data_IF_346217177643
#
_entry.id   IF_346217177643
#
_cell.length_a   1.000
_cell.length_b   1.000
_cell.length_c   1.000
_cell.angle_alpha   90.00
_cell.angle_beta   90.00
_cell.angle_gamma   90.00
#
_symmetry.space_group_name_H-M   'P 1'
#
loop_
_entity.id
_entity.type
_entity.pdbx_description
1 polymer ?
#
# COMPACT_ATOMS: atom_id res chain seq x y z
N UNK A 1 17.11 4.53 62.79
CA UNK A 1 16.18 3.33 61.93
C UNK A 1 16.28 3.46 60.51
N UNK A 2 17.16 3.43 59.61
CA UNK A 2 16.95 3.29 58.39
C UNK A 2 17.02 2.41 57.12
N UNK A 3 16.12 2.20 56.86
CA UNK A 3 15.71 0.90 56.05
C UNK A 3 15.98 1.15 54.54
N UNK A 4 17.26 0.69 54.17
CA UNK A 4 17.47 1.51 52.80
C UNK A 4 16.62 0.03 51.96
N UNK A 5 16.26 0.53 51.19
CA UNK A 5 15.30 -0.51 49.57
C UNK A 5 16.64 -0.71 48.84
N UNK A 6 16.81 -2.03 48.82
CA UNK A 6 17.53 -2.82 47.66
C UNK A 6 17.29 -3.01 46.46
N UNK A 7 18.08 -2.15 45.88
CA UNK A 7 18.39 -2.14 44.18
C UNK A 7 19.37 -3.46 44.09
N UNK A 8 18.68 -4.09 43.28
CA UNK A 8 19.59 -5.25 42.55
C UNK A 8 18.58 -6.61 42.09
N UNK A 9 18.32 -6.57 41.30
CA UNK A 9 18.01 -7.81 40.26
C UNK A 9 17.93 -7.32 38.96
N UNK A 10 18.27 -6.96 37.89
CA UNK A 10 18.05 -7.08 36.37
C UNK A 10 19.39 -7.44 35.80
N UNK A 11 19.51 -8.97 35.84
CA UNK A 11 21.11 -9.36 35.62
C UNK A 11 20.06 -9.87 34.09
N UNK A 12 21.09 -8.50 33.30
CA UNK A 12 20.96 -8.77 31.45
C UNK A 12 22.05 -10.27 31.42
N UNK A 13 21.56 -10.57 30.56
CA UNK A 13 21.73 -12.07 30.34
C UNK A 13 23.12 -11.97 29.22
N UNK A 14 24.00 -12.47 29.70
CA UNK A 14 25.25 -12.48 28.94
C UNK A 14 25.30 -13.45 28.02
N UNK A 15 25.51 -13.03 26.65
CA UNK A 15 25.41 -13.66 25.67
C UNK A 15 27.00 -14.45 25.12
N UNK A 16 27.75 -14.81 25.96
CA UNK A 16 28.86 -15.20 25.61
C UNK A 16 28.98 -16.92 26.06
N UNK A 17 28.32 -17.88 25.65
CA UNK A 17 29.06 -19.39 24.80
C UNK A 17 27.94 -19.69 24.09
N UNK A 18 28.35 -20.55 22.71
CA UNK A 18 27.99 -20.76 21.63
C UNK A 18 29.28 -21.42 21.44
N UNK A 19 28.76 -23.29 21.36
CA UNK A 19 29.81 -24.37 21.14
C UNK A 19 30.47 -24.34 19.44
N UNK A 20 31.54 -24.22 19.46
CA UNK A 20 31.82 -24.31 17.96
C UNK A 20 31.83 -25.55 17.31
N UNK A 21 30.99 -26.46 17.39
CA UNK A 21 30.54 -27.82 16.63
C UNK A 21 29.48 -28.33 16.03
N UNK A 22 29.10 -27.58 15.17
CA UNK A 22 28.25 -28.12 14.18
C UNK A 22 28.48 -26.91 12.95
N UNK A 23 29.72 -27.88 12.11
CA UNK A 23 29.82 -27.00 10.55
C UNK A 23 29.33 -28.64 9.84
N UNK A 24 27.82 -28.23 9.53
CA UNK A 24 27.84 -29.30 8.70
C UNK A 24 26.58 -28.65 7.70
N UNK A 25 26.58 -28.83 6.19
CA UNK A 25 26.26 -28.98 4.88
C UNK A 25 25.63 -27.03 4.57
N UNK A 26 26.28 -26.38 4.51
CA UNK A 26 25.47 -25.62 3.09
C UNK A 26 24.05 -26.04 2.70
N UNK A 27 22.56 -24.88 2.75
CA UNK A 27 21.91 -25.38 2.18
C UNK A 27 21.72 -24.62 1.01
N UNK A 28 22.47 -23.30 0.72
CA UNK A 28 22.27 -22.53 -0.33
C UNK A 28 23.01 -23.64 -1.64
N UNK A 29 23.85 -24.04 -1.74
CA UNK A 29 24.26 -25.19 -2.62
C UNK A 29 23.80 -26.38 -3.62
N UNK A 30 22.85 -26.55 -2.83
CA UNK A 30 21.71 -27.40 -2.95
C UNK A 30 20.08 -27.01 -3.60
N UNK A 31 19.87 -25.59 -3.24
CA UNK A 31 19.12 -24.53 -4.10
C UNK A 31 19.06 -24.16 -5.03
N UNK A 32 20.77 -23.79 -5.21
CA UNK A 32 21.09 -23.62 -6.48
C UNK A 32 21.03 -24.52 -7.79
N UNK A 33 21.30 -25.71 -7.50
CA UNK A 33 21.17 -27.04 -8.38
C UNK A 33 19.55 -27.51 -8.89
N UNK A 34 18.68 -26.43 -8.35
CA UNK A 34 17.06 -27.39 -8.81
C UNK A 34 16.72 -25.62 -9.82
N UNK A 35 17.22 -25.12 -10.05
CA UNK A 35 17.01 -23.58 -10.96
C UNK A 35 17.82 -23.76 -12.31
N UNK A 36 17.19 -25.02 -13.01
CA UNK A 36 17.37 -25.16 -14.12
C UNK A 36 15.93 -24.35 -15.18
N UNK A 37 16.01 -23.54 -15.60
CA UNK A 37 15.33 -22.82 -16.46
C UNK A 37 14.85 -24.26 -18.04
N UNK A 38 13.13 -23.69 -17.75
CA UNK A 38 12.81 -25.25 -19.19
C UNK A 38 13.73 -24.56 -20.52
N UNK A 39 13.81 -25.07 -21.24
CA UNK A 39 13.79 -25.14 -22.71
C UNK A 39 13.20 -24.27 -23.07
N UNK A 40 13.58 -23.20 -24.03
CA UNK A 40 12.47 -22.67 -24.77
C UNK A 40 12.09 -23.64 -25.92
N UNK A 41 10.88 -24.27 -26.44
CA UNK A 41 10.27 -24.76 -27.12
C UNK A 41 10.92 -24.24 -28.92
N UNK A 42 10.84 -25.24 -29.55
CA UNK A 42 11.71 -25.24 -30.74
C UNK A 42 10.58 -23.83 -31.56
N UNK A 43 10.80 -22.90 -32.03
CA UNK A 43 10.53 -22.38 -32.85
C UNK A 43 9.86 -22.73 -34.24
N UNK A 44 9.10 -23.19 -34.19
CA UNK A 44 8.34 -23.49 -35.61
C UNK A 44 7.97 -22.46 -36.65
N UNK A 45 8.90 -22.31 -37.63
CA UNK A 45 9.19 -21.35 -38.74
C UNK A 45 8.40 -22.30 -39.25
N UNK A 46 6.84 -21.99 -39.50
CA UNK A 46 6.03 -22.48 -40.54
C UNK A 46 4.68 -21.86 -40.36
N UNK A 47 4.39 -20.11 -40.64
CA UNK A 47 3.23 -20.10 -41.31
C UNK A 47 4.00 -18.78 -41.97
N UNK A 48 4.21 -19.08 -43.42
CA UNK A 48 4.31 -17.93 -44.63
C UNK A 48 2.86 -18.14 -45.53
N UNK A 49 1.92 -17.11 -44.36
CA UNK A 49 0.98 -16.55 -45.13
C UNK A 49 1.14 -16.27 -46.53
N UNK A 50 0.61 -16.91 -47.57
CA UNK A 50 0.47 -16.48 -48.99
C UNK A 50 -0.26 -14.87 -48.94
N UNK A 51 0.08 -13.81 -49.56
CA UNK A 51 -0.45 -12.41 -49.82
C UNK A 51 -0.32 -13.07 -51.62
N UNK A 52 -1.37 -13.00 -52.05
CA UNK A 52 -1.59 -13.53 -53.66
C UNK A 52 -1.19 -11.78 -54.37
N UNK A 53 0.20 -11.95 -54.51
CA UNK A 53 1.04 -11.37 -55.74
C UNK A 53 0.32 -12.17 -57.02
N UNK A 54 -0.07 -10.84 -57.73
CA UNK A 54 -0.71 -11.28 -59.33
C UNK A 54 0.15 -11.43 -60.06
N UNK A 55 0.18 -11.63 -61.41
CA UNK A 55 1.00 -11.85 -61.98
C UNK A 55 2.05 -11.12 -62.72
N UNK A 56 3.02 -10.60 -62.41
CA UNK A 56 3.97 -9.74 -62.89
C UNK A 56 4.56 -10.89 -64.33
N UNK A 57 4.03 -10.89 -65.20
CA UNK A 57 4.92 -11.07 -66.88
C UNK A 57 6.39 -11.02 -66.89
N UNK A 58 6.75 -11.47 -67.02
CA UNK A 58 8.41 -11.28 -67.32
C UNK A 58 8.16 -10.97 -68.60
N UNK A 59 8.54 -9.67 -69.58
CA UNK A 59 8.40 -9.17 -71.04
C UNK A 59 9.45 -7.87 -70.67
N UNK A 60 10.32 -8.26 -71.55
CA UNK A 60 11.08 -6.64 -72.69
C UNK A 60 11.75 -6.12 -71.37
N UNK A 61 13.21 -5.96 -71.92
CA UNK A 61 14.11 -4.36 -72.02
C UNK A 61 13.45 -3.65 -72.46
N UNK A 62 12.18 -3.08 -72.47
CA UNK A 62 12.04 -1.75 -73.24
C UNK A 62 12.29 -0.49 -71.99
N UNK A 63 12.82 1.09 -72.08
CA UNK A 63 13.36 1.85 -71.45
C UNK A 63 12.01 2.30 -70.63
N UNK A 64 12.11 2.02 -68.99
CA UNK A 64 11.23 2.33 -68.07
C UNK A 64 10.88 4.05 -68.33
N UNK A 65 9.59 4.43 -68.80
CA UNK A 65 9.44 5.54 -68.39
C UNK A 65 9.60 6.17 -67.16
N UNK A 66 10.12 7.27 -66.58
CA UNK A 66 10.23 7.66 -65.62
C UNK A 66 8.95 8.37 -65.04
N UNK A 67 8.31 6.80 -64.02
CA UNK A 67 7.15 7.12 -63.67
C UNK A 67 6.96 8.27 -62.30
N UNK A 68 7.05 9.00 -63.08
CA UNK A 68 6.69 11.10 -61.85
C UNK A 68 6.22 10.23 -60.95
N UNK A 69 6.38 10.40 -59.72
CA UNK A 69 6.00 9.72 -58.19
C UNK A 69 4.68 10.88 -59.01
N UNK A 70 3.59 10.49 -58.05
CA UNK A 70 1.90 11.71 -58.21
C UNK A 70 3.00 13.10 -57.33
N UNK A 71 2.21 13.97 -57.91
CA UNK A 71 2.47 14.94 -56.85
C UNK A 71 2.17 14.80 -55.65
N UNK A 72 2.71 15.41 -54.19
CA UNK A 72 2.70 15.38 -53.07
C UNK A 72 0.82 15.52 -52.35
N UNK A 73 0.56 16.69 -52.95
CA UNK A 73 -0.72 17.07 -53.21
C UNK A 73 -1.97 16.46 -53.20
N UNK A 74 -1.78 15.40 -54.54
CA UNK A 74 -2.81 14.10 -55.05
C UNK A 74 -2.96 13.29 -54.39
N UNK A 75 -1.21 12.77 -53.68
CA UNK A 75 -0.96 11.51 -52.29
C UNK A 75 -2.09 12.01 -51.56
N UNK A 76 -2.19 13.26 -51.11
CA UNK A 76 -2.51 14.55 -49.74
C UNK A 76 -4.40 13.91 -50.14
N UNK A 77 -4.37 13.94 -51.18
CA UNK A 77 -5.70 14.14 -51.62
C UNK A 77 -6.53 12.93 -51.26
N UNK A 78 -6.02 12.31 -51.67
CA UNK A 78 -6.27 10.48 -51.50
C UNK A 78 -5.98 10.17 -50.42
N UNK A 79 -5.30 10.76 -49.57
CA UNK A 79 -4.79 10.11 -48.15
C UNK A 79 -6.17 10.63 -47.16
N UNK A 80 -6.37 12.18 -47.44
CA UNK A 80 -7.18 12.81 -46.44
C UNK A 80 -9.09 11.82 -46.76
N UNK A 81 -9.78 11.50 -47.80
CA UNK A 81 -10.53 10.76 -48.48
C UNK A 81 -10.66 9.32 -48.03
N UNK A 82 -9.25 8.69 -48.04
CA UNK A 82 -9.43 7.16 -47.70
C UNK A 82 -9.59 7.15 -46.02
N UNK A 83 -9.01 8.41 -45.14
CA UNK A 83 -9.02 7.86 -44.19
C UNK A 83 -10.50 8.99 -43.38
N UNK A 84 -10.79 9.65 -44.21
CA UNK A 84 -12.04 10.55 -43.55
C UNK A 84 -11.47 11.66 -41.95
N UNK A 85 -11.19 12.36 -42.87
CA UNK A 85 -9.84 13.77 -41.72
C UNK A 85 -11.02 14.72 -42.07
N UNK A 86 -11.07 14.55 -40.62
CA UNK A 86 -12.23 15.65 -40.36
C UNK A 86 -11.23 17.41 -40.78
N UNK A 87 -12.27 18.31 -41.04
CA UNK A 87 -11.65 19.53 -41.33
C UNK A 87 -10.72 19.79 -41.01
N UNK A 88 -10.16 20.13 -39.44
CA UNK A 88 -8.87 20.48 -39.08
C UNK A 88 -7.91 19.61 -39.13
N UNK A 89 -8.15 18.42 -39.43
CA UNK A 89 -7.02 17.11 -39.60
C UNK A 89 -6.70 17.39 -40.84
N UNK A 90 -7.86 17.23 -42.03
CA UNK A 90 -7.42 17.72 -43.16
C UNK A 90 -6.53 19.37 -43.51
N UNK A 91 -6.79 20.25 -42.80
CA UNK A 91 -6.26 21.64 -42.71
C UNK A 91 -4.74 21.52 -42.55
N UNK A 92 -4.39 20.70 -40.96
CA UNK A 92 -3.09 20.19 -41.10
C UNK A 92 -2.31 19.40 -41.93
N UNK A 93 -2.85 18.80 -42.55
CA UNK A 93 -2.57 17.65 -44.11
C UNK A 93 -1.91 18.88 -44.75
N UNK A 94 -2.89 19.31 -45.36
CA UNK A 94 -2.57 20.42 -46.36
C UNK A 94 -1.47 21.27 -45.87
N UNK A 95 -1.51 22.10 -45.01
CA UNK A 95 -0.17 22.54 -44.27
C UNK A 95 0.59 22.07 -44.11
N UNK A 96 1.33 20.68 -43.90
CA UNK A 96 2.61 19.59 -43.88
C UNK A 96 2.86 19.40 -45.45
N UNK A 97 1.49 19.57 -46.61
CA UNK A 97 2.46 19.33 -47.72
C UNK A 97 3.23 20.35 -48.66
N UNK A 98 2.05 21.83 -48.07
CA UNK A 98 2.28 22.96 -48.70
C UNK A 98 3.66 23.50 -48.38
N UNK A 99 4.07 22.63 -46.80
CA UNK A 99 5.71 23.18 -46.54
C UNK A 99 7.20 22.55 -47.26
N UNK A 100 7.62 23.60 -47.82
CA UNK A 100 8.53 22.84 -49.14
C UNK A 100 10.05 22.67 -48.48
N UNK A 101 10.49 23.03 -47.06
CA UNK A 101 11.30 22.66 -46.52
C UNK A 101 11.15 20.91 -45.95
N UNK A 102 12.42 19.75 -46.78
CA UNK A 102 12.33 19.03 -45.90
C UNK A 102 12.44 18.85 -43.97
N UNK A 103 13.29 19.79 -43.80
CA UNK A 103 13.38 19.71 -42.08
C UNK A 103 12.45 20.27 -41.61
N UNK A 104 11.58 21.64 -42.06
CA UNK A 104 10.29 21.86 -41.24
C UNK A 104 9.21 20.91 -41.80
N UNK A 105 9.28 19.86 -42.49
CA UNK A 105 8.29 18.81 -42.51
C UNK A 105 8.67 17.61 -41.53
N UNK A 106 10.10 17.22 -41.10
CA UNK A 106 10.32 16.09 -40.18
C UNK A 106 10.21 17.22 -38.47
N UNK A 107 10.44 18.75 -38.91
CA UNK A 107 9.71 19.15 -37.58
C UNK A 107 8.52 18.98 -36.85
N UNK A 108 7.98 18.46 -37.77
CA UNK A 108 6.30 19.02 -37.99
C UNK A 108 5.96 17.44 -37.63
N UNK A 109 6.19 16.21 -37.96
CA UNK A 109 6.60 14.79 -37.84
C UNK A 109 6.53 14.69 -36.64
N UNK A 110 7.71 14.95 -35.88
CA UNK A 110 8.69 14.85 -34.34
C UNK A 110 7.70 15.52 -33.47
N UNK A 111 7.02 16.88 -33.74
CA UNK A 111 5.75 17.18 -33.40
C UNK A 111 4.79 16.95 -32.92
N UNK A 112 4.33 15.79 -33.84
CA UNK A 112 2.78 15.32 -33.57
C UNK A 112 2.95 14.34 -32.88
N UNK A 113 4.40 13.29 -33.15
CA UNK A 113 4.44 11.87 -32.56
C UNK A 113 5.02 12.65 -31.15
N UNK A 114 5.18 13.45 -30.75
CA UNK A 114 5.55 14.19 -29.26
C UNK A 114 3.78 14.26 -28.84
N UNK A 115 3.31 14.47 -29.57
CA UNK A 115 1.89 15.40 -29.31
C UNK A 115 0.98 13.80 -28.51
N UNK A 116 1.48 12.69 -29.86
CA UNK A 116 0.33 11.66 -29.86
C UNK A 116 1.29 10.86 -28.82
N UNK A 117 2.36 10.87 -28.18
CA UNK A 117 2.95 10.35 -27.07
C UNK A 117 2.46 10.78 -25.91
N UNK A 118 2.11 12.26 -25.81
CA UNK A 118 1.67 12.75 -24.69
C UNK A 118 0.21 12.44 -24.51
N UNK A 119 -0.58 12.39 -25.49
CA UNK A 119 -2.41 12.37 -25.85
C UNK A 119 -2.00 11.04 -25.04
N UNK A 120 -1.62 9.79 -25.88
CA UNK A 120 -1.86 8.56 -25.24
C UNK A 120 -1.49 8.52 -23.87
N UNK A 121 -0.16 9.00 -23.29
CA UNK A 121 -0.09 8.90 -22.11
C UNK A 121 -1.33 9.57 -21.25
N UNK A 122 -1.68 11.03 -21.34
CA UNK A 122 -2.83 11.35 -21.22
C UNK A 122 -4.84 10.44 -21.00
N UNK A 123 -4.43 9.60 -22.40
CA UNK A 123 -5.71 8.97 -23.01
C UNK A 123 -5.63 7.69 -23.04
N UNK A 124 -4.77 6.53 -21.77
CA UNK A 124 -4.69 5.92 -21.00
C UNK A 124 -5.63 6.51 -19.84
N UNK A 125 -7.26 6.34 -20.45
CA UNK A 125 -8.05 6.28 -19.31
C UNK A 125 -7.69 4.67 -18.41
N UNK A 126 -7.37 4.88 -17.43
CA UNK A 126 -7.08 4.10 -16.30
C UNK A 126 -7.82 2.86 -17.06
N UNK A 127 -8.09 1.78 -17.77
CA UNK A 127 -8.13 0.40 -17.61
C UNK A 127 -8.52 0.60 -16.28
N UNK A 128 -9.75 0.30 -16.11
CA UNK A 128 -10.09 -0.04 -14.43
C UNK A 128 -9.21 -1.00 -13.64
N UNK A 129 -8.08 -0.24 -12.93
CA UNK A 129 -7.28 -1.00 -12.69
C UNK A 129 -7.64 -2.30 -11.33
N UNK A 130 -8.00 -3.01 -11.16
CA UNK A 130 -8.57 -4.03 -11.08
C UNK A 130 -7.44 -4.82 -10.37
N UNK A 131 -7.39 -4.39 -8.63
CA UNK A 131 -6.34 -4.91 -8.27
C UNK A 131 -6.71 -6.42 -7.56
N UNK A 132 -5.04 -7.73 -8.05
CA UNK A 132 -5.40 -8.87 -7.57
C UNK A 132 -5.36 -9.28 -6.08
N UNK A 133 -5.65 -10.45 -5.74
CA UNK A 133 -6.15 -10.68 -4.16
C UNK A 133 -5.10 -10.80 -3.98
N UNK A 134 -4.06 -11.68 -4.52
CA UNK A 134 -2.39 -11.52 -4.38
C UNK A 134 -1.58 -10.00 -3.35
N UNK A 135 -2.15 -9.14 -4.51
CA UNK A 135 -1.55 -7.39 -3.97
C UNK A 135 -1.96 -7.28 -2.77
N UNK A 136 -3.45 -7.29 -2.61
CA UNK A 136 -4.37 -6.94 -1.35
C UNK A 136 -3.64 -7.59 -0.05
N UNK A 137 -2.99 -9.51 -0.61
CA UNK A 137 -2.77 -9.96 0.71
C UNK A 137 -2.12 -9.13 1.21
N UNK A 138 -1.00 -9.08 0.48
CA UNK A 138 0.57 -8.26 -0.01
C UNK A 138 0.53 -7.17 1.07
N UNK A 139 -0.40 -6.21 0.33
CA UNK A 139 -0.70 -4.96 0.98
C UNK A 139 -0.92 -4.89 2.38
N UNK A 140 -2.19 -6.32 2.35
CA UNK A 140 -2.44 -6.05 3.78
C UNK A 140 -1.32 -6.82 5.51
N UNK A 141 -0.60 -7.60 4.75
CA UNK A 141 0.53 -7.71 5.52
C UNK A 141 1.27 -6.73 5.88
N UNK A 142 2.14 -5.71 5.05
CA UNK A 142 2.81 -4.98 5.06
C UNK A 142 2.39 -3.11 5.92
N UNK A 143 1.17 -3.37 6.01
CA UNK A 143 -0.08 -2.56 6.32
C UNK A 143 -0.06 -2.96 7.46
N UNK A 144 -0.01 -4.05 8.65
CA UNK A 144 -0.23 -4.60 9.50
C UNK A 144 1.04 -4.46 10.48
N UNK A 145 2.53 -4.99 9.45
CA UNK A 145 3.69 -5.42 10.20
C UNK A 145 4.05 -3.57 10.42
N UNK A 146 3.71 -2.97 9.65
CA UNK A 146 3.95 -1.62 9.73
C UNK A 146 3.50 -0.85 11.21
N UNK A 147 2.62 -1.02 11.23
CA UNK A 147 1.63 -0.65 12.34
C UNK A 147 2.05 -1.03 14.02
N UNK A 148 2.77 -2.76 13.99
CA UNK A 148 3.30 -3.33 14.87
C UNK A 148 5.11 -2.88 14.99
N UNK A 149 5.73 -3.23 14.19
CA UNK A 149 7.11 -2.68 14.09
C UNK A 149 7.80 -1.21 14.90
N UNK A 150 9.21 -1.88 15.61
CA UNK A 150 9.76 -1.34 16.28
C UNK A 150 10.06 0.29 15.52
N UNK A 151 10.93 0.18 14.43
CA UNK A 151 10.85 1.27 13.21
C UNK A 151 9.96 2.43 13.75
N UNK A 152 8.54 2.11 13.90
CA UNK A 152 7.61 3.15 13.50
C UNK A 152 7.59 4.65 14.51
N UNK A 153 7.71 5.55 13.83
CA UNK A 153 7.33 6.45 14.61
C UNK A 153 6.10 7.50 14.34
N UNK A 154 5.09 6.95 13.73
CA UNK A 154 3.36 7.24 13.75
C UNK A 154 3.06 5.98 13.82
N UNK A 155 2.05 5.63 14.77
CA UNK A 155 0.87 4.65 14.41
C UNK A 155 -0.09 5.46 13.71
N UNK A 156 -0.12 6.56 13.25
CA UNK A 156 -0.83 7.25 12.88
C UNK A 156 0.03 8.41 11.31
N UNK A 157 0.65 8.39 10.45
CA UNK A 157 1.15 9.35 9.70
C UNK A 157 0.42 9.90 8.44
N UNK A 158 0.89 11.21 7.96
CA UNK A 158 0.23 11.82 6.52
C UNK A 158 0.91 11.07 5.79
N UNK A 159 1.72 10.69 5.74
CA UNK A 159 2.49 9.86 4.51
C UNK A 159 2.58 8.22 4.73
N UNK A 160 1.93 7.66 5.53
CA UNK A 160 2.59 6.25 6.17
C UNK A 160 2.21 5.49 4.73
N UNK A 161 1.24 5.23 4.20
CA UNK A 161 0.58 4.72 2.83
C UNK A 161 2.20 4.85 1.97
N UNK A 162 2.24 5.86 1.68
CA UNK A 162 3.03 6.10 0.56
C UNK A 162 4.57 5.37 1.07
N UNK A 163 5.09 5.69 2.17
CA UNK A 163 6.25 5.04 2.74
C UNK A 163 6.41 3.28 2.95
N UNK A 164 4.80 3.07 3.14
CA UNK A 164 4.38 1.36 2.76
C UNK A 164 4.81 1.21 1.19
N UNK A 165 4.01 1.85 0.01
CA UNK A 165 4.25 1.68 -1.22
C UNK A 165 5.41 1.49 -1.24
N UNK A 166 6.82 2.05 -0.88
CA UNK A 166 8.25 2.52 -1.23
C UNK A 166 9.14 1.25 -0.91
N UNK A 167 8.62 0.57 0.45
CA UNK A 167 9.13 -0.81 0.96
C UNK A 167 8.63 -1.90 0.23
N UNK A 168 7.52 -1.78 -0.39
CA UNK A 168 7.08 -2.86 -1.05
C UNK A 168 8.08 -2.93 -2.61
N UNK A 169 7.96 -1.67 -2.95
CA UNK A 169 8.64 -1.64 -4.48
C UNK A 169 10.09 -1.75 -3.75
N UNK A 170 10.94 -1.39 -2.72
CA UNK A 170 12.47 -1.83 -2.31
C UNK A 170 12.66 -3.23 -2.34
N UNK A 171 11.51 -4.04 -1.49
CA UNK A 171 11.25 -5.50 -1.80
C UNK A 171 11.06 -6.09 -3.08
N UNK A 172 11.08 -5.51 -4.24
CA UNK A 172 10.49 -6.27 -5.21
C UNK A 172 9.39 -6.84 -4.93
N UNK A 173 8.47 -6.30 -4.41
CA UNK A 173 7.34 -7.42 -4.30
C UNK A 173 6.58 -6.76 -5.49
N UNK A 174 6.02 -8.56 -5.77
CA UNK A 174 5.54 -8.76 -7.22
C UNK A 174 4.14 -8.21 -7.78
N UNK A 175 4.03 -7.77 -8.87
CA UNK A 175 2.70 -7.24 -8.83
C UNK A 175 2.31 -5.66 -8.75
N UNK A 176 3.04 -5.33 -8.57
CA UNK A 176 3.30 -3.58 -8.15
C UNK A 176 3.14 -2.61 -9.99
N UNK A 177 1.85 -1.90 -9.76
CA UNK A 177 2.15 -0.97 -10.46
C UNK A 177 3.45 0.02 -11.02
N UNK A 178 3.62 -0.02 -12.07
CA UNK A 178 4.79 1.08 -12.59
C UNK A 178 4.68 2.44 -11.58
N UNK A 179 5.90 2.73 -11.34
CA UNK A 179 6.31 4.57 -10.42
C UNK A 179 5.27 5.59 -10.89
N UNK A 180 5.69 5.39 -12.95
CA UNK A 180 4.97 6.15 -13.82
C UNK A 180 3.43 6.16 -14.02
N UNK A 181 2.66 5.14 -13.52
CA UNK A 181 1.15 5.20 -13.58
C UNK A 181 0.51 5.42 -12.07
N UNK A 182 0.32 6.59 -12.44
CA UNK A 182 -0.21 7.83 -11.19
C UNK A 182 -1.44 6.95 -10.55
N UNK A 183 -2.80 6.99 -11.90
CA UNK A 183 -3.77 6.14 -11.11
C UNK A 183 -3.61 5.08 -10.42
N UNK A 184 -2.70 4.00 -10.88
CA UNK A 184 -2.85 2.98 -10.63
C UNK A 184 -2.36 2.68 -8.98
N UNK A 185 -1.13 3.95 -8.99
CA UNK A 185 -0.75 3.94 -7.83
C UNK A 185 -1.56 4.72 -6.70
N UNK A 186 -2.55 5.40 -7.01
CA UNK A 186 -3.17 5.89 -5.99
C UNK A 186 -4.04 4.92 -5.10
N UNK A 187 -4.85 3.78 -6.70
CA UNK A 187 -5.67 2.88 -6.25
C UNK A 187 -5.05 1.86 -4.75
N UNK A 188 -3.44 1.64 -5.23
CA UNK A 188 -2.87 0.92 -4.58
C UNK A 188 -2.72 1.55 -2.76
N UNK A 189 -2.32 3.08 -2.91
CA UNK A 189 -2.22 3.79 -1.43
C UNK A 189 -3.63 3.53 -1.20
N UNK A 190 -4.65 4.50 -1.42
CA UNK A 190 -6.12 3.73 -1.49
C UNK A 190 -6.49 2.95 -0.67
N UNK A 191 -5.92 1.49 -0.87
CA UNK A 191 -6.13 -0.23 -0.43
C UNK A 191 -5.36 0.17 0.71
N UNK A 192 -3.86 0.44 0.87
CA UNK A 192 -2.89 0.63 2.27
C UNK A 192 -3.62 1.39 2.91
N UNK A 193 -4.29 2.35 2.87
CA UNK A 193 -4.64 3.74 3.57
C UNK A 193 -6.42 3.08 4.31
N UNK A 194 -6.75 2.48 3.29
CA UNK A 194 -7.92 1.12 3.84
C UNK A 194 -7.38 0.26 5.04
N UNK A 195 -6.24 -0.37 4.65
CA UNK A 195 -6.02 -1.73 5.63
C UNK A 195 -5.34 -1.10 6.68
N UNK A 196 -4.71 0.19 7.01
CA UNK A 196 -4.18 0.84 8.21
C UNK A 196 -5.23 1.17 8.85
N UNK A 197 -6.63 1.87 8.71
CA UNK A 197 -7.15 2.27 9.14
C UNK A 197 -8.55 1.10 9.90
N UNK A 198 -8.34 -0.27 9.27
CA UNK A 198 -9.23 -1.13 9.44
C UNK A 198 -8.16 -2.38 10.69
N UNK A 199 -7.08 -2.16 10.29
CA UNK A 199 -5.89 -2.95 11.32
C UNK A 199 -5.99 -2.13 12.71
N UNK A 200 -6.12 -0.18 12.41
CA UNK A 200 -6.28 0.73 13.71
C UNK A 200 -7.14 0.20 14.28
N UNK A 201 -8.30 0.26 13.65
CA UNK A 201 -9.59 -0.20 14.54
C UNK A 201 -9.56 -1.49 15.38
N UNK A 202 -8.87 -2.48 14.41
CA UNK A 202 -9.03 -3.83 15.28
C UNK A 202 -8.04 -3.83 16.47
N UNK A 203 -6.88 -3.22 16.45
CA UNK A 203 -5.90 -2.94 17.29
C UNK A 203 -6.83 -2.16 18.95
N UNK A 204 -7.21 -1.00 18.51
CA UNK A 204 -8.35 -0.41 19.70
C UNK A 204 -8.89 -0.88 20.11
N UNK A 205 -9.98 -1.54 19.43
CA UNK A 205 -11.23 -2.52 20.18
C UNK A 205 -10.63 -3.90 20.99
N UNK A 206 -9.47 -4.19 19.98
CA UNK A 206 -9.35 -5.55 21.21
C UNK A 206 -8.53 -5.00 22.33
N UNK A 207 -7.93 -4.19 22.02
CA UNK A 207 -7.28 -3.54 23.46
C UNK A 207 -8.34 -3.11 24.41
N UNK A 208 -8.65 -1.86 23.92
CA UNK A 208 -10.51 -2.16 25.14
C UNK A 208 -10.83 -2.82 25.26
N UNK A 209 -11.65 -4.26 24.51
CA UNK A 209 -11.79 -4.94 25.53
C UNK A 209 -10.88 -6.08 26.25
N UNK A 210 -9.65 -5.71 26.11
CA UNK A 210 -8.85 -6.50 27.21
C UNK A 210 -8.72 -5.89 28.45
N UNK A 211 -9.29 -5.02 28.50
CA UNK A 211 -9.08 -4.00 29.59
C UNK A 211 -10.53 -4.43 30.75
N UNK A 212 -11.25 -4.34 29.59
CA UNK A 212 -13.03 -4.45 30.29
C UNK A 212 -12.73 -5.97 31.28
N UNK A 213 -13.74 -6.27 32.10
CA UNK A 213 -14.51 -7.30 32.98
C UNK A 213 -16.05 -7.44 31.93
N UNK A 214 -15.93 -8.63 31.71
CA UNK A 214 -16.68 -9.84 31.07
C UNK A 214 -18.29 -9.12 31.60
N UNK A 215 -19.54 -9.16 31.12
CA UNK A 215 -21.21 -9.18 31.61
C UNK A 215 -21.03 -9.95 32.86
N UNK A 216 -20.42 -11.29 32.68
CA UNK A 216 -20.71 -11.81 34.51
C UNK A 216 -19.39 -11.98 35.67
N UNK A 217 -18.89 -10.74 35.14
CA UNK A 217 -17.97 -10.18 36.14
C UNK A 217 -16.66 -10.62 36.23
N UNK A 218 -16.56 -11.80 35.00
CA UNK A 218 -15.06 -12.44 34.65
C UNK A 218 -14.20 -11.56 34.02
N UNK A 219 -12.96 -11.93 33.97
CA UNK A 219 -12.02 -11.29 32.77
C UNK A 219 -11.68 -11.62 31.62
N UNK A 220 -11.63 -10.16 30.84
CA UNK A 220 -11.53 -10.75 29.23
C UNK A 220 -10.46 -12.09 28.81
N UNK A 221 -10.67 -12.81 27.59
CA UNK A 221 -10.42 -14.00 27.32
C UNK A 221 -8.63 -13.37 26.65
N UNK A 222 -8.78 -12.18 26.44
CA UNK A 222 -7.43 -11.95 26.03
C UNK A 222 -6.92 -10.62 27.04
N UNK A 223 -6.70 -10.72 28.10
CA UNK A 223 -6.59 -10.04 29.45
C UNK A 223 -5.37 -9.71 29.30
N UNK A 224 -4.06 -11.11 29.60
CA UNK A 224 -2.69 -11.05 29.04
C UNK A 224 -2.31 -10.55 27.62
N UNK A 225 -0.87 -9.84 27.53
CA UNK A 225 -0.56 -9.31 26.63
C UNK A 225 -0.23 -10.38 25.24
N UNK A 226 0.48 -11.77 25.60
CA UNK A 226 -0.19 -12.80 24.62
C UNK A 226 -0.96 -12.88 23.81
N UNK A 227 -2.07 -13.19 24.77
CA UNK A 227 -3.64 -13.26 24.25
C UNK A 227 -4.01 -12.44 23.87
N UNK A 228 -3.82 -11.24 24.16
CA UNK A 228 -3.79 -9.95 23.10
C UNK A 228 -3.64 -9.87 21.66
N UNK A 229 -1.98 -10.01 21.86
CA UNK A 229 -1.23 -9.92 20.27
C UNK A 229 -1.87 -11.28 19.48
N UNK A 230 -2.10 -12.43 20.51
CA UNK A 230 -2.68 -13.46 19.27
C UNK A 230 -4.48 -12.68 19.07
N UNK A 231 -4.90 -12.57 19.52
CA UNK A 231 -6.60 -11.84 19.06
C UNK A 231 -6.36 -11.01 18.25
N UNK A 232 -4.93 -9.84 18.11
CA UNK A 232 -5.10 -8.92 17.12
C UNK A 232 -4.69 -9.62 16.05
N UNK A 233 -3.77 -10.13 16.08
CA UNK A 233 -2.94 -11.10 14.79
C UNK A 233 -3.50 -12.23 14.15
N UNK A 234 -4.67 -12.43 14.68
CA UNK A 234 -5.74 -13.55 14.26
C UNK A 234 -6.08 -13.82 12.96
N UNK A 235 -6.25 -12.34 12.13
CA UNK A 235 -6.68 -12.34 11.19
C UNK A 235 -5.81 -11.82 9.61
N UNK A 236 -4.33 -11.87 10.28
CA UNK A 236 -3.41 -11.82 9.62
C UNK A 236 -2.88 -13.03 8.58
N UNK A 237 -3.50 -13.03 7.18
CA UNK A 237 -2.55 -14.38 6.29
C UNK A 237 -0.70 -13.86 6.69
N UNK A 238 -0.05 -15.19 6.12
CA UNK A 238 1.00 -14.54 5.55
C UNK A 238 2.04 -14.84 6.27
N UNK A 239 2.16 -15.14 7.74
CA UNK A 239 3.17 -15.69 8.71
C UNK A 239 3.92 -14.56 9.61
N UNK A 240 3.08 -13.71 9.87
CA UNK A 240 3.27 -12.46 10.99
C UNK A 240 3.85 -13.23 12.22
N UNK A 241 5.46 -12.40 12.32
CA UNK A 241 6.10 -12.60 13.39
C UNK A 241 5.62 -12.26 14.47
N UNK A 242 5.12 -12.66 15.66
CA UNK A 242 5.11 -11.93 17.01
C UNK A 242 6.34 -12.25 17.67
N UNK A 243 6.53 -10.32 18.08
CA UNK A 243 8.28 -10.05 18.38
C UNK A 243 7.80 -9.93 19.91
N UNK A 244 9.08 -9.22 20.74
CA UNK A 244 9.18 -8.85 21.73
C UNK A 244 8.75 -7.10 21.34
N UNK A 245 9.01 -6.60 20.39
CA UNK A 245 8.34 -5.30 20.02
C UNK A 245 6.85 -5.44 19.66
N UNK A 246 6.53 -6.29 19.24
CA UNK A 246 4.71 -6.21 19.13
C UNK A 246 4.33 -6.26 20.72
N UNK A 247 4.99 -6.89 21.79
CA UNK A 247 4.03 -6.88 23.21
C UNK A 247 4.39 -5.41 23.72
N UNK A 248 5.34 -4.76 23.68
CA UNK A 248 6.44 -3.76 24.08
C UNK A 248 5.23 -2.38 23.51
N UNK A 249 4.79 -2.90 21.95
CA UNK A 249 3.87 -1.82 21.15
C UNK A 249 2.27 -1.59 21.97
N UNK A 250 2.01 -2.77 22.35
CA UNK A 250 0.16 -3.68 22.51
C UNK A 250 0.32 -3.17 24.11
N UNK A 251 1.62 -2.95 24.71
CA UNK A 251 1.44 -2.79 26.15
C UNK A 251 1.44 -1.30 26.04
N UNK A 252 2.48 -0.16 25.41
CA UNK A 252 1.90 0.97 25.39
C UNK A 252 1.28 1.53 24.86
N UNK A 253 0.16 1.15 23.68
CA UNK A 253 -1.73 1.38 23.25
C UNK A 253 -2.44 0.87 24.63
N UNK A 254 -2.06 0.20 25.28
CA UNK A 254 -2.93 -0.17 26.26
C UNK A 254 -2.61 1.01 27.69
N UNK A 255 -1.42 1.11 28.18
CA UNK A 255 -1.29 2.28 28.74
C UNK A 255 -1.86 3.50 28.51
N UNK A 256 -1.90 4.07 27.45
CA UNK A 256 -2.29 5.16 26.67
C UNK A 256 -3.59 5.19 26.82
N UNK A 257 -4.40 3.99 26.48
CA UNK A 257 -5.78 3.94 26.70
C UNK A 257 -6.41 3.66 27.92
N UNK A 258 -5.55 3.13 29.19
CA UNK A 258 -5.83 3.82 30.71
C UNK A 258 -5.50 4.88 31.25
N UNK A 259 -4.48 5.68 30.44
CA UNK A 259 -4.21 7.55 31.55
C UNK A 259 -5.06 8.04 30.67
N UNK A 260 -5.59 7.90 29.50
CA UNK A 260 -5.92 9.17 29.11
C UNK A 260 -7.76 8.19 28.78
N UNK A 261 -8.85 8.29 29.40
CA UNK A 261 -10.04 7.73 29.56
C UNK A 261 -10.79 8.80 28.86
N UNK A 262 -11.70 8.84 28.21
CA UNK A 262 -12.97 9.35 27.19
C UNK A 262 -11.93 9.84 26.35
N UNK A 263 -11.03 9.74 25.99
CA UNK A 263 -10.50 10.35 24.81
C UNK A 263 -11.67 9.72 23.46
N UNK A 264 -11.87 11.33 22.53
CA UNK A 264 -12.73 11.04 21.20
C UNK A 264 -12.37 9.85 20.44
N UNK A 265 -12.96 9.03 19.45
CA UNK A 265 -12.41 8.39 18.61
C UNK A 265 -11.58 8.75 17.17
N UNK A 266 -11.10 9.59 17.13
CA UNK A 266 -10.41 10.37 16.02
C UNK A 266 -8.87 10.98 16.82
N UNK A 267 -9.16 11.74 18.32
CA UNK A 267 -8.00 11.98 19.54
C UNK A 267 -6.97 10.38 19.77
N UNK A 268 -7.47 9.31 19.67
CA UNK A 268 -6.69 8.40 20.16
C UNK A 268 -5.56 8.09 19.88
N UNK A 269 -5.28 8.18 18.03
CA UNK A 269 -4.33 7.98 17.74
C UNK A 269 -3.41 8.80 17.40
N UNK A 270 -3.43 10.47 17.60
CA UNK A 270 -2.68 11.54 17.60
C UNK A 270 -1.94 11.23 19.01
N UNK A 271 -2.50 10.90 20.52
CA UNK A 271 -2.32 10.86 21.47
C UNK A 271 -1.56 9.71 21.65
N UNK A 272 -1.28 8.37 21.12
CA UNK A 272 -0.38 7.60 21.26
C UNK A 272 0.84 7.66 20.40
N UNK A 273 0.67 8.82 19.33
CA UNK A 273 1.62 9.06 18.23
C UNK A 273 2.63 10.14 19.29
N UNK A 274 1.66 10.91 20.27
CA UNK A 274 2.37 12.33 21.14
C UNK A 274 3.33 11.42 21.84
N UNK A 275 2.63 10.48 22.75
CA UNK A 275 3.61 9.78 23.92
C UNK A 275 4.65 8.91 23.67
N UNK A 276 4.56 8.19 22.22
CA UNK A 276 5.83 8.02 21.70
C UNK A 276 6.36 9.18 21.16
N UNK A 277 5.89 9.90 20.37
CA UNK A 277 7.69 10.85 19.95
C UNK A 277 7.64 11.62 21.28
N UNK A 278 7.12 12.01 22.50
CA UNK A 278 7.78 12.52 23.69
C UNK A 278 8.54 11.05 24.54
N UNK A 279 8.24 10.29 24.19
CA UNK A 279 9.39 9.62 25.08
C UNK A 279 10.70 9.05 24.10
N UNK A 280 10.38 9.20 23.07
CA UNK A 280 11.83 8.85 22.07
C UNK A 280 12.46 9.76 22.23
N UNK A 281 11.95 11.15 21.77
CA UNK A 281 12.66 12.74 21.55
C UNK A 281 13.51 12.95 22.67
N UNK A 282 13.13 11.96 24.50
CA UNK A 282 13.51 12.64 25.34
C UNK A 282 14.82 11.51 25.69
N UNK A 283 14.91 10.88 24.82
CA UNK A 283 15.57 9.59 25.84
C UNK A 283 16.58 8.75 24.23
N UNK A 284 17.55 8.29 24.84
CA UNK A 284 18.60 7.91 23.84
C UNK A 284 17.08 6.14 23.52
N UNK A 285 17.52 5.63 22.14
CA UNK A 285 17.20 4.25 21.67
C UNK A 285 17.21 3.31 22.79
N UNK A 286 18.20 3.37 24.07
CA UNK A 286 18.12 2.46 24.38
C UNK A 286 17.64 2.08 25.80
N UNK A 287 17.82 3.72 26.37
CA UNK A 287 16.77 4.74 27.59
C UNK A 287 14.97 4.09 26.79
N UNK A 288 15.00 4.62 25.72
CA UNK A 288 13.71 4.39 24.54
C UNK A 288 13.11 2.62 25.02
N UNK A 289 13.89 1.91 25.10
CA UNK A 289 13.44 0.61 24.67
C UNK A 289 13.43 0.07 26.62
N UNK A 290 14.09 0.85 27.34
CA UNK A 290 14.26 0.36 28.55
C UNK A 290 12.50 1.04 29.50
N UNK A 291 12.19 2.08 28.86
CA UNK A 291 11.45 3.20 29.44
C UNK A 291 10.00 1.72 28.47
N UNK A 292 9.92 1.56 27.56
CA UNK A 292 8.79 0.36 26.57
C UNK A 292 9.22 -0.51 27.63
N UNK A 293 9.94 -1.41 27.89
CA UNK A 293 10.21 -2.33 28.68
C UNK A 293 9.31 -2.78 30.15
N UNK A 294 9.72 -1.45 30.62
CA UNK A 294 8.73 -0.75 31.92
C UNK A 294 7.76 -0.66 31.85
N UNK A 295 7.19 -0.33 30.49
CA UNK A 295 5.60 0.15 30.36
C UNK A 295 4.87 -1.71 30.59
N UNK A 296 5.46 -2.23 30.02
CA UNK A 296 5.61 -3.90 29.49
C UNK A 296 5.27 -4.74 30.74
N UNK A 297 6.50 -4.28 31.71
CA UNK A 297 6.00 -5.51 32.70
C UNK A 297 4.98 -4.26 34.11
N UNK A 298 5.06 -3.61 34.12
CA UNK A 298 3.97 -3.08 34.83
C UNK A 298 2.26 -3.90 33.86
N UNK A 299 2.37 -3.81 32.28
CA UNK A 299 1.16 -4.39 32.22
C UNK A 299 1.03 -5.63 32.40
N UNK A 300 1.88 -6.60 32.60
CA UNK A 300 2.07 -7.67 33.00
C UNK A 300 1.69 -7.98 34.35
N UNK A 301 2.06 -7.31 35.23
CA UNK A 301 1.77 -7.32 36.72
C UNK A 301 0.19 -6.91 36.92
N UNK A 302 -0.45 -6.01 36.02
CA UNK A 302 -1.61 -5.45 35.84
C UNK A 302 -2.63 -6.48 35.27
N UNK A 303 -2.33 -7.07 34.21
CA UNK A 303 -3.12 -8.01 33.61
C UNK A 303 -2.67 -9.40 33.03
N UNK A 304 -1.55 -10.10 33.98
CA UNK A 304 -1.16 -11.49 34.20
C UNK A 304 -0.05 -11.42 33.20
N UNK A 305 0.81 -12.27 33.55
CA UNK A 305 2.24 -12.60 32.60
C UNK A 305 1.31 -14.04 31.33
N UNK A 306 2.05 -13.71 30.30
CA UNK A 306 1.91 -14.60 29.12
C UNK A 306 2.19 -16.07 29.88
N UNK A 307 1.56 -17.08 30.01
CA UNK A 307 1.67 -18.48 29.89
C UNK A 307 3.17 -19.02 28.65
N UNK A 308 4.57 -18.87 29.77
CA UNK A 308 5.35 -19.39 28.99
C UNK A 308 6.06 -20.39 27.92
N UNK A 309 4.47 -21.18 27.92
CA UNK A 309 4.29 -22.63 27.62
C UNK A 309 4.02 -22.02 25.74
N UNK A 310 3.29 -21.77 24.94
CA UNK A 310 2.63 -21.37 24.05
C UNK A 310 3.48 -20.52 23.39
N UNK A 311 3.84 -19.77 23.73
CA UNK A 311 4.74 -18.41 22.69
C UNK A 311 6.21 -18.32 22.77
N UNK A 312 7.04 -18.90 21.91
CA UNK A 312 8.16 -18.79 21.72
C UNK A 312 8.53 -17.39 21.54
N UNK A 313 8.28 -16.66 22.65
CA UNK A 313 8.91 -14.94 22.22
C UNK A 313 10.05 -14.78 22.05
N UNK A 314 10.35 -14.89 20.54
CA UNK A 314 11.62 -14.89 19.63
C UNK A 314 12.14 -13.65 20.35
N UNK A 315 13.36 -12.86 21.33
CA UNK A 315 13.66 -12.02 20.89
C UNK A 315 14.39 -12.03 19.42
N UNK A 316 13.71 -11.91 18.15
CA UNK A 316 14.11 -11.82 17.00
C UNK A 316 15.21 -10.72 17.09
N UNK A 317 16.18 -10.78 16.76
CA UNK A 317 17.64 -9.80 16.53
C UNK A 317 16.47 -9.31 15.16
N UNK A 318 16.35 -8.14 14.61
CA UNK A 318 16.07 -7.54 13.55
C UNK A 318 16.54 -8.07 12.14
N UNK A 319 18.12 -8.63 12.62
CA UNK A 319 18.60 -9.43 11.04
C UNK A 319 18.06 -10.55 10.62
N UNK A 320 17.48 -11.32 11.70
CA UNK A 320 16.31 -12.69 11.49
C UNK A 320 15.44 -12.55 11.31
N UNK A 321 14.39 -11.23 11.38
CA UNK A 321 13.36 -11.14 10.39
C UNK A 321 13.32 -10.89 8.88
N UNK A 322 12.31 -11.68 8.18
CA UNK A 322 12.26 -11.50 7.18
C UNK A 322 12.88 -10.42 6.48
N UNK A 323 13.34 -10.26 5.13
CA UNK A 323 14.01 -8.69 4.49
C UNK A 323 13.10 -8.02 4.24
N UNK A 324 12.13 -8.05 4.28
CA UNK A 324 10.50 -6.74 3.72
C UNK A 324 10.30 -6.90 4.90
N UNK A 325 10.18 -7.26 5.93
CA UNK A 325 10.05 -6.11 7.37
C UNK A 325 11.10 -5.23 8.21
N UNK A 326 12.44 -5.90 7.67
CA UNK A 326 13.60 -4.92 7.84
C UNK A 326 13.42 -3.36 6.60
N UNK A 327 13.14 -3.97 6.02
CA UNK A 327 12.94 -2.49 4.85
C UNK A 327 11.95 -1.59 5.46
N UNK A 328 10.77 -2.25 5.98
CA UNK A 328 10.00 -1.59 5.86
C UNK A 328 10.23 -0.85 7.38
N UNK A 329 11.06 -1.32 8.24
CA UNK A 329 11.49 -0.38 9.19
C UNK A 329 12.26 0.79 8.42
N UNK A 330 12.96 0.44 7.35
CA UNK A 330 13.92 1.87 7.20
C UNK A 330 13.17 3.02 6.76
N UNK A 331 11.56 2.90 6.03
CA UNK A 331 10.61 3.85 5.55
C UNK A 331 9.78 3.77 6.41
N UNK A 332 9.06 2.92 7.52
CA UNK A 332 8.39 3.43 9.05
C UNK A 332 9.28 4.37 9.98
N UNK A 333 10.54 4.40 9.59
CA UNK A 333 11.15 5.66 10.52
C UNK A 333 10.86 7.11 9.76
N UNK A 334 10.60 7.33 8.53
CA UNK A 334 10.88 8.34 8.05
C UNK A 334 9.43 9.13 7.69
N UNK A 335 7.96 8.37 8.18
CA UNK A 335 6.70 9.14 8.88
C UNK A 335 6.43 9.90 8.94
N UNK A 336 6.01 11.02 9.02
CA UNK A 336 5.78 12.51 9.46
C UNK A 336 4.78 12.08 9.93
N UNK A 337 4.55 12.04 11.96
CA UNK A 337 3.65 12.03 12.77
C UNK A 337 2.94 13.33 13.28
N UNK A 338 1.55 12.44 12.87
CA UNK A 338 0.15 13.87 13.52
C UNK A 338 0.30 13.62 14.48
N UNK A 339 0.12 15.11 15.15
CA UNK A 339 -0.14 15.18 16.84
C UNK A 339 -1.57 15.74 16.86
N UNK A 340 -1.83 15.94 18.77
CA UNK A 340 -3.08 16.44 18.69
C UNK A 340 -3.35 18.01 17.89
N UNK A 341 -4.21 17.79 17.38
CA UNK A 341 -5.07 19.38 16.71
C UNK A 341 -4.30 19.76 15.19
N UNK A 342 -3.46 18.92 15.19
CA UNK A 342 -3.02 18.32 13.51
C UNK A 342 -3.60 17.74 12.58
N UNK A 343 -4.93 17.63 12.72
CA UNK A 343 -5.68 16.68 12.15
C UNK A 343 -6.19 17.72 10.67
N UNK A 344 -6.19 17.67 9.34
CA UNK A 344 -6.93 17.79 8.16
C UNK A 344 -8.01 17.93 8.65
N UNK A 345 -8.93 18.87 8.85
CA UNK A 345 -10.12 19.38 8.60
C UNK A 345 -10.61 18.73 7.20
N UNK A 346 -10.71 17.74 7.21
CA UNK A 346 -11.59 17.02 5.83
C UNK A 346 -12.91 17.96 5.38
N UNK A 347 -12.77 18.96 4.96
CA UNK A 347 -13.78 19.81 4.54
C UNK A 347 -15.37 18.27 4.31
N UNK A 348 -15.37 17.77 4.57
CA UNK A 348 -16.65 17.12 4.05
C UNK A 348 -17.57 18.44 3.83
N UNK A 349 -17.40 18.79 2.44
CA UNK A 349 -18.50 19.79 1.63
C UNK A 349 -19.76 19.08 2.22
N UNK A 350 -20.40 19.21 2.86
CA UNK A 350 -22.36 19.00 2.77
C UNK A 350 -22.57 19.80 1.79
N UNK A 351 -22.65 19.02 0.26
CA UNK A 351 -23.37 19.14 -0.77
C UNK A 351 -24.65 19.64 -0.20
N UNK A 352 -25.05 20.75 -0.01
CA UNK A 352 -26.09 21.18 0.25
C UNK A 352 -27.16 21.13 -1.37
N UNK A 353 -27.83 20.21 -1.97
CA UNK A 353 -28.37 20.00 -2.64
C UNK A 353 -29.93 21.31 -2.90
N UNK A 354 -29.12 22.15 -3.93
CA UNK A 354 -30.23 22.97 -4.48
C UNK A 354 -32.07 22.69 -4.44
N UNK A 355 -32.33 22.87 -3.28
CA UNK A 355 -33.58 22.90 -3.16
C UNK A 355 -34.26 23.21 -4.36
N UNK A 356 -35.73 22.29 -4.77
CA UNK A 356 -36.34 22.31 -6.15
C UNK A 356 -37.62 23.12 -5.78
N UNK A 357 -37.52 24.19 -6.49
CA UNK A 357 -38.57 25.06 -6.26
C UNK A 357 -40.27 24.13 -6.10
N UNK A 358 -40.68 24.65 -4.97
CA UNK A 358 -41.67 23.93 -4.79
C UNK A 358 -43.41 24.86 -5.40
N UNK A 359 -43.21 23.84 -6.61
CA UNK A 359 -44.79 24.48 -7.49
C UNK A 359 -45.97 23.47 -6.79
N UNK A 360 -46.60 24.16 -5.91
CA UNK A 360 -48.05 23.43 -5.57
C UNK A 360 -48.97 23.09 -6.20
N UNK A 361 -49.62 21.62 -5.75
CA UNK A 361 -50.83 21.60 -6.40
C UNK A 361 -51.74 20.97 -5.10
N UNK A 362 -52.73 21.96 -5.27
CA UNK A 362 -54.12 21.48 -3.96
C UNK A 362 -54.73 20.13 -4.52
N UNK A 363 -55.11 19.44 -3.26
CA UNK A 363 -55.78 18.56 -3.72
C UNK A 363 -56.31 17.11 -2.89
N UNK A 364 -56.86 17.80 -1.54
CA UNK A 364 -58.43 17.52 -0.96
C UNK A 364 -58.40 15.74 -0.89
N UNK A 365 -58.76 15.41 0.23
CA UNK A 365 -59.97 14.58 0.79
C UNK A 365 -59.40 13.79 1.61
N UNK A 366 -59.89 14.14 3.31
CA UNK A 366 -60.84 13.21 4.25
C UNK A 366 -60.68 11.77 3.55
N UNK A 367 -60.26 10.99 4.82
CA UNK A 367 -60.90 9.24 4.80
C UNK A 367 -60.39 8.70 6.54
N UNK A 368 -61.76 9.25 6.95
CA UNK A 368 -61.75 8.77 8.68
C UNK A 368 -62.30 7.05 8.42
N UNK A 369 -61.36 6.53 9.38
CA UNK A 369 -61.66 5.09 9.55
C UNK A 369 -60.81 4.74 11.03
N UNK A 370 -61.49 4.24 12.48
CA UNK A 370 -60.94 3.76 13.58
C UNK A 370 -61.33 2.58 13.87
N UNK A 371 -60.37 2.06 13.68
CA UNK A 371 -60.65 -0.02 13.96
C UNK A 371 -59.40 -1.07 15.23
N UNK A 372 -59.73 -0.72 16.17
CA UNK A 372 -59.64 -1.28 17.50
C UNK A 372 -58.52 -2.80 16.88
N UNK A 373 -58.21 -3.21 18.11
CA UNK A 373 -57.68 -4.72 17.72
C UNK A 373 -56.89 -5.72 18.49
N UNK A 374 -57.14 -5.65 19.56
CA UNK A 374 -56.21 -6.85 21.03
C UNK A 374 -55.00 -6.52 21.38
#
# INVERSE_FOLDING_TARGET
MDDGLSANQLTFLDSRNLDPALMAMDPLAQLMAQVRPPSPPPLNDNDSDDFPLGPFGSSGSNGMPSETAPPLDAFAKLVKHRLGLKDQEAMKMDAFVKTTSLDERLTLLYGELLDMKSTMSKSQQPENFIMSTELKTVIKSYAFNYLLHHSTMALRGTNDAEHILLAMRDYHASILPSKDSVGRNEVVLGEIRAQLTSFRNVIKTKVKTSMEKTSNGALSSHRNIADLARAVTANVTGGFVVTIYTYLRLALIRWVTKEYPGLKSEEFWPRVNESLLKMRTSRTEAEFISFLTMIYNLDQAEYGQAQDSITKVTLADISTLPQFVQDLGKHAAKVTTILPGQGTKRARETMESPDGDGSGIAGGSDGDVPGAGT
#
